data_IF_095180233875
#
_entry.id   IF_095180233875
#
_cell.length_a   1.000
_cell.length_b   1.000
_cell.length_c   1.000
_cell.angle_alpha   90.00
_cell.angle_beta   90.00
_cell.angle_gamma   90.00
#
_symmetry.space_group_name_H-M   'P 1'
#
loop_
_entity.id
_entity.type
_entity.pdbx_description
1 polymer ?
#
# COMPACT_ATOMS: atom_id res chain seq x y z
N UNK A 1 -9.78 -6.77 -5.49
CA UNK A 1 -10.61 -6.23 -4.90
C UNK A 1 -11.08 -4.54 -4.87
N UNK A 2 -12.44 -3.91 -4.92
CA UNK A 2 -12.23 -2.22 -5.22
C UNK A 2 -11.44 -1.61 -4.06
N UNK A 3 -11.12 -0.27 -4.22
CA UNK A 3 -10.66 0.47 -3.10
C UNK A 3 -12.29 1.05 -2.65
N UNK A 4 -12.49 1.25 -1.11
CA UNK A 4 -12.95 2.23 -0.96
C UNK A 4 -13.40 3.43 -0.79
N UNK A 5 -13.82 4.72 -0.93
CA UNK A 5 -13.84 5.92 -0.65
C UNK A 5 -12.85 6.38 0.41
N UNK A 6 -13.03 5.65 1.50
CA UNK A 6 -11.60 6.37 2.56
C UNK A 6 -10.11 6.37 2.21
N UNK A 7 -10.09 4.72 1.76
CA UNK A 7 -8.99 4.30 0.76
C UNK A 7 -8.46 4.73 -0.14
N UNK A 8 -9.25 5.41 -0.92
CA UNK A 8 -8.88 6.48 -2.12
C UNK A 8 -8.66 7.96 -1.50
N UNK A 9 -9.46 8.60 -0.71
CA UNK A 9 -8.61 9.41 0.07
C UNK A 9 -7.26 9.27 0.76
N UNK A 10 -6.85 8.31 1.46
CA UNK A 10 -5.41 7.67 1.95
C UNK A 10 -4.27 7.50 0.68
N UNK A 11 -4.82 6.88 -0.13
CA UNK A 11 -3.79 6.53 -1.12
C UNK A 11 -3.34 7.77 -1.90
N UNK A 12 -4.36 8.71 -1.77
CA UNK A 12 -4.68 9.48 -3.48
C UNK A 12 -3.10 9.73 -4.06
N UNK A 13 -2.49 10.28 -2.82
CA UNK A 13 -0.23 10.76 -3.19
C UNK A 13 -0.05 9.78 -4.24
N UNK A 14 -0.18 8.17 -3.95
CA UNK A 14 0.46 7.41 -4.57
C UNK A 14 -0.49 6.68 -5.73
N UNK A 15 -1.89 6.93 -5.94
CA UNK A 15 -2.94 6.70 -6.57
C UNK A 15 -2.00 7.24 -8.34
N UNK A 16 -1.87 8.53 -7.79
CA UNK A 16 -1.67 9.96 -8.48
C UNK A 16 0.10 9.62 -9.18
N UNK A 17 0.48 8.63 -8.98
CA UNK A 17 2.18 8.38 -9.57
C UNK A 17 2.56 7.69 -10.33
N UNK A 18 2.64 8.12 -11.46
CA UNK A 18 2.93 7.92 -12.72
C UNK A 18 3.59 6.44 -12.66
N UNK A 19 3.03 5.23 -13.27
CA UNK A 19 3.60 3.79 -13.20
C UNK A 19 3.15 3.18 -11.67
N UNK A 20 2.37 3.69 -11.16
CA UNK A 20 1.34 2.55 -9.96
C UNK A 20 0.30 3.04 -9.78
N UNK A 21 -0.46 3.88 -10.31
CA UNK A 21 -2.00 3.78 -10.26
C UNK A 21 -3.04 3.43 -9.40
N UNK A 22 -4.44 3.48 -9.98
CA UNK A 22 -4.91 2.59 -8.75
C UNK A 22 -4.71 1.15 -9.14
N UNK A 23 -4.36 0.42 -9.83
CA UNK A 23 -4.35 -0.87 -9.96
C UNK A 23 -3.23 -1.68 -8.94
N UNK A 24 -2.04 -0.77 -8.81
CA UNK A 24 -1.08 -1.27 -7.96
C UNK A 24 -1.47 -1.16 -6.53
N UNK A 25 -2.08 -0.18 -6.50
CA UNK A 25 -2.89 0.27 -4.98
C UNK A 25 -3.11 -0.83 -4.59
N UNK A 26 -4.72 -1.98 -5.35
CA UNK A 26 -5.52 -2.67 -5.37
C UNK A 26 -4.46 -3.92 -5.54
N UNK A 27 -3.43 -4.06 -5.89
CA UNK A 27 -2.48 -5.49 -5.79
C UNK A 27 -1.79 -5.11 -4.38
N UNK A 28 -1.49 -3.93 -3.79
CA UNK A 28 -0.99 -3.93 -2.64
C UNK A 28 -1.76 -4.45 -1.72
N UNK A 29 -3.13 -4.47 -1.81
CA UNK A 29 -4.65 -4.56 -0.70
C UNK A 29 -4.19 -5.93 -0.96
N UNK A 30 -4.41 -7.22 -1.97
CA UNK A 30 -4.97 -7.34 -1.64
C UNK A 30 -3.15 -8.53 -1.29
N UNK A 31 -2.31 -8.28 -1.33
CA UNK A 31 -1.04 -8.79 -0.96
C UNK A 31 -0.98 -8.93 0.17
N UNK A 32 -0.14 -10.08 0.70
CA UNK A 32 0.92 -10.61 2.37
C UNK A 32 1.75 -10.66 2.11
N UNK A 33 2.79 -10.05 3.44
CA UNK A 33 3.84 -9.69 3.44
C UNK A 33 4.49 -10.91 4.44
N UNK A 34 5.15 -11.31 4.42
CA UNK A 34 5.91 -11.81 5.89
C UNK A 34 7.12 -11.11 6.47
N UNK A 35 7.13 -10.80 7.57
CA UNK A 35 7.98 -10.01 7.83
C UNK A 35 8.95 -10.56 8.77
N UNK A 36 10.30 -10.74 9.16
CA UNK A 36 11.15 -11.82 9.86
C UNK A 36 11.67 -10.69 10.61
N UNK A 37 11.10 -10.60 12.42
CA UNK A 37 11.80 -9.88 13.21
C UNK A 37 11.36 -8.86 13.04
N UNK A 38 11.08 -7.90 14.37
CA UNK A 38 10.51 -6.83 14.61
C UNK A 38 11.39 -5.87 15.30
N UNK A 39 12.62 -6.16 15.47
CA UNK A 39 14.23 -5.38 15.51
C UNK A 39 13.88 -3.84 14.71
N UNK A 40 15.28 -2.75 14.65
CA UNK A 40 15.24 -1.99 13.78
C UNK A 40 15.25 -1.88 12.55
N UNK A 41 15.60 -2.78 11.75
CA UNK A 41 14.99 -3.53 10.48
C UNK A 41 13.79 -3.43 10.12
N UNK A 42 12.79 -3.84 10.84
CA UNK A 42 11.49 -4.42 10.67
C UNK A 42 10.50 -3.22 11.11
N UNK A 43 11.09 -2.42 12.13
CA UNK A 43 10.17 -1.32 12.21
C UNK A 43 11.20 -0.08 12.49
N UNK A 44 11.60 0.52 10.93
CA UNK A 44 12.27 1.49 10.79
C UNK A 44 11.72 3.02 11.22
N UNK A 45 12.39 3.80 11.90
CA UNK A 45 12.33 5.36 12.79
C UNK A 45 11.81 5.98 11.78
#
# INVERSE_FOLDING_TARGET
MSLSKAEVARYARHIVLKGFGAPAQQKLKQARILVIGAGGLGSPA
#
